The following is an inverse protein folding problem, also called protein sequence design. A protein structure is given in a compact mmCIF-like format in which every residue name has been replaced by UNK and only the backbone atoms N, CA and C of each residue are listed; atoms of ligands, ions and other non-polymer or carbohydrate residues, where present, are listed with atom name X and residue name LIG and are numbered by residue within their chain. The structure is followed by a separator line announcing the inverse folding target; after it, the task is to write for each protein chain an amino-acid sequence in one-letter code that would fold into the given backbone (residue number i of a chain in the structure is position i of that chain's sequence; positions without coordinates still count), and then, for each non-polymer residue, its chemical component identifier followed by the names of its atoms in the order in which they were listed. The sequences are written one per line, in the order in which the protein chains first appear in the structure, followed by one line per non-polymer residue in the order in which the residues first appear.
data_IF_730276927517
#
_entry.id   IF_730276927517
#
_cell.length_a   1.000
_cell.length_b   1.000
_cell.length_c   1.000
_cell.angle_alpha   90.00
_cell.angle_beta   90.00
_cell.angle_gamma   90.00
#
_symmetry.space_group_name_H-M   'P 1'
#
loop_
_entity.id
_entity.type
_entity.pdbx_description
1 polymer ?
#
# COMPACT_ATOMS: atom_id res chain seq x y z
N UNK A 1 0.27 -20.01 22.61
CA UNK A 1 -0.62 -19.91 21.28
C UNK A 1 -0.07 -18.38 20.74
N UNK A 2 0.69 -18.38 19.77
CA UNK A 2 0.71 -17.94 18.65
C UNK A 2 0.19 -17.37 18.02
N UNK A 3 -0.39 -16.26 17.73
CA UNK A 3 -0.90 -15.44 16.67
C UNK A 3 -0.50 -15.51 15.36
N UNK A 4 -0.61 -16.46 14.71
CA UNK A 4 -0.45 -16.25 13.09
C UNK A 4 -1.68 -14.95 12.33
N UNK A 5 -0.79 -14.26 12.27
CA UNK A 5 -0.87 -13.28 11.33
C UNK A 5 -1.27 -13.98 10.01
N UNK A 6 -2.64 -14.14 9.18
CA UNK A 6 -3.07 -14.94 8.07
C UNK A 6 -1.92 -13.66 7.05
N UNK A 7 -1.04 -15.01 6.28
CA UNK A 7 -0.77 -14.18 5.70
C UNK A 7 -1.72 -13.99 4.09
N UNK A 8 -1.49 -12.56 4.09
CA UNK A 8 -2.29 -11.89 3.29
C UNK A 8 -2.02 -12.56 1.41
N UNK A 9 -3.10 -13.47 0.89
CA UNK A 9 -2.75 -13.57 -0.33
C UNK A 9 -2.97 -12.25 -1.00
N UNK A 10 -1.78 -12.11 -1.82
CA UNK A 10 -1.97 -11.09 -2.74
C UNK A 10 -2.95 -11.37 -3.75
N UNK A 11 -3.78 -10.25 -4.00
CA UNK A 11 -5.25 -10.06 -4.69
C UNK A 11 -5.05 -10.09 -6.42
N UNK A 12 -3.94 -9.02 -6.48
CA UNK A 12 -3.79 -9.06 -7.83
C UNK A 12 -2.19 -9.36 -8.27
N UNK A 13 -1.68 -9.24 -9.29
CA UNK A 13 0.09 -9.18 -9.51
C UNK A 13 0.40 -7.81 -9.30
N UNK A 14 -0.26 -7.14 -9.14
CA UNK A 14 -0.25 -5.44 -9.46
C UNK A 14 -0.32 -4.65 -8.35
N UNK A 15 -1.45 -5.92 -7.23
CA UNK A 15 -1.48 -5.27 -5.63
C UNK A 15 -1.06 -5.53 -4.88
N UNK A 16 -0.23 -4.82 -3.95
CA UNK A 16 1.11 -5.31 -3.15
C UNK A 16 0.39 -4.21 -1.58
N UNK A 17 0.56 -4.96 -0.36
CA UNK A 17 0.84 -4.01 0.84
C UNK A 17 2.40 -3.38 1.11
N UNK A 18 2.24 -2.06 1.45
CA UNK A 18 3.40 -1.65 1.76
C UNK A 18 4.79 -2.39 2.67
N UNK A 19 4.01 -2.81 3.72
CA UNK A 19 4.78 -3.26 4.19
C UNK A 19 5.77 -5.29 3.77
N UNK A 20 4.99 -5.40 2.46
CA UNK A 20 5.64 -6.73 1.78
C UNK A 20 6.65 -5.97 0.49
N UNK A 21 6.91 -4.57 0.91
CA UNK A 21 7.67 -4.69 -0.60
C UNK A 21 9.05 -4.02 0.47
N UNK A 22 10.31 -4.35 -0.04
CA UNK A 22 11.35 -4.50 0.33
C UNK A 22 11.46 -2.41 0.12
N UNK A 23 12.01 -2.08 1.01
CA UNK A 23 12.93 -0.57 1.24
C UNK A 23 13.30 -0.29 0.55
N UNK A 24 13.67 -0.74 -1.27
CA UNK A 24 14.64 -0.80 -1.74
C UNK A 24 13.85 -0.38 -3.16
N UNK A 25 12.58 -0.35 -2.67
CA UNK A 25 11.28 -0.64 -3.64
C UNK A 25 10.73 0.90 -4.01
N UNK A 26 11.42 1.49 -4.92
CA UNK A 26 10.90 3.04 -4.80
C UNK A 26 10.15 3.31 -5.75
N UNK A 27 8.82 3.52 -5.06
CA UNK A 27 7.45 3.85 -5.23
C UNK A 27 7.34 5.36 -5.16
N UNK A 28 6.85 6.22 -5.82
CA UNK A 28 6.41 7.51 -6.49
C UNK A 28 4.82 7.20 -6.03
N UNK A 29 4.44 8.16 -5.00
CA UNK A 29 2.87 8.26 -5.13
C UNK A 29 2.61 8.94 -6.45
N UNK A 30 0.93 8.52 -7.11
CA UNK A 30 0.66 9.10 -8.03
C UNK A 30 -0.95 9.62 -7.67
N UNK A 31 -1.46 8.81 -7.16
CA UNK A 31 -2.97 9.06 -6.98
C UNK A 31 -3.20 8.15 -5.56
N UNK A 32 -4.31 8.68 -4.77
CA UNK A 32 -5.22 8.04 -4.06
C UNK A 32 -6.90 7.52 -4.43
N UNK A 33 -6.59 6.38 -4.63
CA UNK A 33 -7.82 5.90 -5.16
C UNK A 33 -8.52 5.49 -4.27
N UNK A 34 -8.54 4.99 -2.87
CA UNK A 34 -9.76 4.47 -1.90
C UNK A 34 -9.25 5.27 -0.86
N UNK A 35 -9.95 5.46 -0.09
CA UNK A 35 -10.01 6.18 1.23
C UNK A 35 -11.12 5.27 2.59
N UNK A 36 -10.61 3.83 1.90
CA UNK A 36 -11.05 3.28 3.21
C UNK A 36 -10.34 3.62 4.88
N UNK A 37 -11.59 3.24 5.88
CA UNK A 37 -10.80 3.41 7.30
C UNK A 37 -10.19 2.83 8.13
N UNK A 38 -9.09 1.72 7.45
CA UNK A 38 -8.25 1.33 7.99
C UNK A 38 -7.00 1.04 7.32
N UNK A 39 -7.40 0.73 5.85
CA UNK A 39 -6.42 0.82 4.60
C UNK A 39 -6.81 1.94 3.68
N UNK A 40 -5.53 2.37 2.74
CA UNK A 40 -5.97 2.97 1.59
C UNK A 40 -5.53 2.53 0.80
N UNK A 41 -6.24 2.58 -0.58
CA UNK A 41 -5.43 2.35 -1.88
C UNK A 41 -4.59 2.89 -2.37
N UNK A 42 -3.64 3.14 -3.14
CA UNK A 42 -2.77 4.50 -3.92
C UNK A 42 -2.06 3.71 -4.97
N UNK A 43 -2.05 4.71 -6.12
CA UNK A 43 -1.41 4.21 -7.16
C UNK A 43 0.48 4.85 -7.46
N UNK A 44 1.13 4.07 -7.31
CA UNK A 44 2.50 4.27 -7.82
C UNK A 44 2.74 3.97 -8.96
N UNK A 45 3.85 5.39 -9.04
CA UNK A 45 4.55 4.60 -10.37
C UNK A 45 6.10 4.19 -9.80
N UNK A 46 6.75 2.80 -10.21
CA UNK A 46 7.69 2.20 -10.04
C UNK A 46 8.55 2.23 -11.28
N UNK A 47 9.62 1.75 -11.59
CA UNK A 47 10.30 1.38 -12.86
C UNK A 47 9.58 -0.02 -13.76
N UNK A 48 9.52 -0.48 -12.69
CA UNK A 48 8.24 -1.87 -13.87
C UNK A 48 6.94 -1.28 -13.99
N UNK A 49 6.93 0.09 -14.09
CA UNK A 49 5.50 0.82 -14.31
C UNK A 49 4.34 1.27 -12.81
N UNK A 50 2.87 0.86 -13.31
CA UNK A 50 2.13 1.61 -12.42
C UNK A 50 1.63 0.02 -11.21
N UNK A 51 1.91 0.53 -10.12
CA UNK A 51 1.54 -0.65 -8.92
C UNK A 51 0.62 -0.13 -7.85
N UNK A 52 -0.33 -0.91 -7.38
CA UNK A 52 -1.43 -0.45 -6.91
C UNK A 52 -1.30 -0.63 -5.55
N UNK A 53 -0.69 0.08 -4.24
CA UNK A 53 -0.68 -0.41 -3.18
C UNK A 53 -1.23 -0.18 -2.01
N UNK A 54 -1.82 -1.27 -1.01
CA UNK A 54 -2.65 -0.91 0.11
C UNK A 54 -1.87 -0.55 1.14
N UNK A 55 -1.59 0.59 2.16
CA UNK A 55 -1.20 1.18 2.87
C UNK A 55 -1.92 1.23 4.13
N UNK A 56 -1.53 1.15 5.86
CA UNK A 56 -1.99 1.31 6.98
C UNK A 56 -1.78 2.92 7.30
N UNK A 57 -3.29 3.70 7.66
CA UNK A 57 -2.79 5.15 7.99
C UNK A 57 -3.26 4.88 9.27
N UNK A 58 -2.17 5.47 10.63
CA UNK A 58 -2.72 5.54 11.85
C UNK A 58 -3.80 6.14 12.00
N UNK A 59 -5.37 6.29 12.42
CA UNK A 59 -6.19 7.44 12.74
C UNK A 59 -5.14 8.70 13.36
N UNK A 60 -5.58 9.67 12.13
CA UNK A 60 -5.02 11.32 12.27
C UNK A 60 -4.10 11.82 11.41
N UNK A 61 -3.37 10.19 10.97
CA UNK A 61 -2.27 10.83 9.79
C UNK A 61 -3.39 10.95 8.54
N UNK A 62 -3.29 12.14 8.00
CA UNK A 62 -2.96 12.71 6.74
C UNK A 62 -2.20 12.85 5.81
N UNK A 63 -2.76 12.50 4.46
CA UNK A 63 -1.24 12.70 3.22
C UNK A 63 -2.06 14.20 2.67
N UNK A 64 -1.15 15.09 3.01
CA UNK A 64 -0.71 16.87 1.90
C UNK A 64 -0.83 16.12 1.08
N UNK A 65 -1.43 15.86 -0.01
CA UNK A 65 -0.99 15.72 -1.24
C UNK A 65 -0.88 16.89 -2.33
N UNK A 66 -0.21 17.82 -1.67
CA UNK A 66 0.48 19.16 -2.33
C UNK A 66 1.37 19.44 -2.96
#
# INVERSE_FOLDING_TARGET
MGNKIARTTQVSASEYYLHDLPSSYNLVLKEVLGRGRFFKSIQCKHDEGLVLVKVYFKRGDFIDLK
#
